data_IF_747760915074
#
_entry.id   IF_747760915074
#
_cell.length_a   1.000
_cell.length_b   1.000
_cell.length_c   1.000
_cell.angle_alpha   90.00
_cell.angle_beta   90.00
_cell.angle_gamma   90.00
#
_symmetry.space_group_name_H-M   'P 1'
#
loop_
_entity.id
_entity.type
_entity.pdbx_description
1 polymer ?
#
# COMPACT_ATOMS: atom_id res chain seq x y z
N UNK A 1 14.61 -1.59 -0.23
CA UNK A 1 13.52 -1.16 -0.15
C UNK A 1 12.38 -2.21 -0.12
N UNK A 2 12.13 -2.92 -1.18
CA UNK A 2 11.04 -3.69 -1.49
C UNK A 2 10.91 -5.09 -0.11
N UNK A 3 12.13 -5.63 -0.22
CA UNK A 3 12.64 -6.60 0.85
C UNK A 3 12.34 -5.46 2.49
N UNK A 4 12.88 -4.62 2.88
CA UNK A 4 12.82 -4.15 4.14
C UNK A 4 11.37 -3.83 4.68
N UNK A 5 10.46 -3.24 3.41
CA UNK A 5 8.69 -2.30 3.66
C UNK A 5 7.86 -4.07 3.71
N UNK A 6 8.33 -5.31 3.30
CA UNK A 6 7.44 -6.37 3.42
C UNK A 6 6.08 -6.42 2.60
N UNK A 7 5.20 -5.54 2.10
CA UNK A 7 4.61 -5.23 1.44
C UNK A 7 5.09 -4.88 -0.57
N UNK A 8 3.63 -5.30 -0.80
CA UNK A 8 4.23 -4.98 -2.18
C UNK A 8 3.70 -3.42 -2.73
N UNK A 9 4.17 -2.57 -2.99
CA UNK A 9 4.42 -0.88 -3.39
C UNK A 9 3.96 -0.83 -4.80
N UNK A 10 3.16 0.09 -5.37
CA UNK A 10 3.27 0.71 -6.26
C UNK A 10 4.25 1.46 -6.99
N UNK A 11 4.41 1.33 -8.24
CA UNK A 11 5.80 1.80 -8.95
C UNK A 11 6.39 3.47 -8.35
N UNK A 12 4.87 4.15 -8.31
CA UNK A 12 4.49 5.54 -7.38
C UNK A 12 5.61 5.53 -6.90
N UNK A 13 5.02 4.82 -5.53
CA UNK A 13 5.38 4.14 -4.05
C UNK A 13 6.84 4.31 -4.17
N UNK A 14 7.55 3.40 -4.89
CA UNK A 14 8.99 3.04 -4.91
C UNK A 14 9.60 4.42 -5.36
N UNK A 15 9.36 4.64 -6.60
CA UNK A 15 9.50 6.11 -6.92
C UNK A 15 9.08 7.39 -5.83
N UNK A 16 8.81 8.12 -5.63
CA UNK A 16 8.55 8.86 -4.32
C UNK A 16 9.14 8.36 -2.83
N UNK A 17 9.59 6.92 -2.66
CA UNK A 17 10.44 6.70 -1.53
C UNK A 17 11.75 6.90 -1.92
N UNK A 18 12.11 6.58 -3.34
CA UNK A 18 13.53 6.59 -3.55
C UNK A 18 14.22 8.06 -4.36
N UNK A 19 13.49 8.88 -4.57
CA UNK A 19 13.83 10.13 -4.95
C UNK A 19 13.41 11.35 -4.36
N UNK A 20 12.16 11.66 -3.95
CA UNK A 20 11.31 12.98 -3.54
C UNK A 20 11.77 12.84 -1.92
N UNK A 21 11.48 11.92 -1.17
CA UNK A 21 11.36 11.36 0.00
C UNK A 21 13.02 11.43 0.66
N UNK A 22 13.85 10.29 0.35
CA UNK A 22 15.10 10.27 0.74
C UNK A 22 16.08 10.45 0.02
N UNK A 23 16.01 10.82 -1.53
CA UNK A 23 16.91 11.14 -2.52
C UNK A 23 18.22 10.15 -2.71
N UNK A 24 17.79 8.57 -2.69
CA UNK A 24 18.66 8.18 -2.58
C UNK A 24 19.17 7.47 -4.07
N UNK A 25 18.12 7.88 -5.14
CA UNK A 25 18.58 7.86 -6.18
C UNK A 25 17.77 8.90 -7.21
N UNK A 26 17.95 9.57 -8.89
CA UNK A 26 17.25 10.14 -9.34
C UNK A 26 16.47 9.64 -9.48
N UNK A 27 15.09 10.12 -10.42
CA UNK A 27 13.69 9.67 -11.28
C UNK A 27 14.11 8.60 -12.22
N UNK A 28 14.79 8.94 -12.68
CA UNK A 28 15.38 7.80 -14.30
C UNK A 28 16.18 6.78 -14.02
N UNK A 29 17.27 6.73 -13.08
CA UNK A 29 17.63 6.27 -12.18
C UNK A 29 16.80 4.98 -11.44
N UNK A 30 15.78 5.36 -10.89
CA UNK A 30 15.03 4.70 -10.15
C UNK A 30 14.22 3.53 -11.37
N UNK A 31 13.87 4.41 -12.17
CA UNK A 31 13.10 3.95 -13.30
C UNK A 31 13.67 2.88 -13.75
N UNK A 32 15.02 2.96 -14.37
CA UNK A 32 16.17 1.72 -15.21
C UNK A 32 16.26 0.80 -14.33
N UNK A 33 16.50 1.65 -12.88
CA UNK A 33 17.10 -0.05 -11.80
C UNK A 33 15.63 -0.67 -12.20
N UNK A 34 14.58 -0.43 -11.58
CA UNK A 34 13.08 -1.08 -11.02
C UNK A 34 13.23 -2.02 -12.45
N UNK A 35 12.94 -1.16 -13.98
CA UNK A 35 12.78 -1.97 -14.97
C UNK A 35 14.04 -3.64 -15.15
N UNK A 36 15.09 -3.05 -14.79
CA UNK A 36 16.29 -4.00 -14.71
C UNK A 36 16.55 -5.38 -13.79
N UNK A 37 15.81 -4.56 -12.71
CA UNK A 37 15.31 -5.83 -11.48
C UNK A 37 14.19 -6.57 -12.32
N UNK A 38 13.26 -6.44 -13.20
CA UNK A 38 12.02 -6.91 -13.52
C UNK A 38 12.82 -7.80 -14.20
N UNK A 39 13.96 -7.01 -15.32
CA UNK A 39 13.95 -7.95 -16.65
C UNK A 39 14.80 -9.80 -15.99
N UNK A 40 15.40 -9.16 -14.86
CA UNK A 40 16.40 -10.14 -14.23
C UNK A 40 15.20 -10.79 -13.24
N UNK A 41 14.18 -10.93 -12.86
CA UNK A 41 13.64 -11.72 -12.54
C UNK A 41 13.57 -11.78 -10.93
N UNK A 42 14.43 -10.16 -10.53
CA UNK A 42 14.14 -9.99 -9.14
C UNK A 42 13.71 -9.64 -8.85
N UNK A 43 12.50 -8.48 -9.24
CA UNK A 43 11.40 -8.02 -8.83
C UNK A 43 9.95 -8.81 -10.19
N UNK A 44 9.06 -8.45 -9.34
CA UNK A 44 7.97 -9.20 -10.18
C UNK A 44 6.82 -8.31 -9.63
N UNK A 45 5.73 -8.08 -10.87
CA UNK A 45 4.13 -7.70 -10.92
C UNK A 45 3.62 -8.11 -10.39
N UNK A 46 2.00 -8.13 -9.68
CA UNK A 46 1.23 -8.54 -9.40
C UNK A 46 0.00 -7.49 -9.47
N UNK A 47 -1.22 -8.04 -10.21
CA UNK A 47 -1.86 -6.88 -10.12
C UNK A 47 -3.46 -7.29 -11.38
N UNK A 48 -4.07 -6.34 -11.88
CA UNK A 48 -5.23 -6.36 -13.10
C UNK A 48 -4.79 -6.17 -14.10
N UNK A 49 -3.44 -5.81 -14.38
CA UNK A 49 -2.86 -4.54 -15.30
C UNK A 49 -3.71 -3.30 -15.41
N UNK A 50 -4.21 -2.53 -14.45
CA UNK A 50 -4.66 -1.38 -14.50
C UNK A 50 -2.79 -0.81 -13.62
N UNK A 51 -2.00 0.14 -14.49
CA UNK A 51 -1.07 0.99 -13.61
C UNK A 51 -1.29 1.46 -12.05
N UNK A 52 -2.52 1.67 -11.77
CA UNK A 52 -2.57 1.87 -10.25
C UNK A 52 -2.73 0.85 -9.50
N UNK A 53 -3.40 -0.51 -10.10
CA UNK A 53 -3.27 -1.12 -8.97
C UNK A 53 -2.50 -2.59 -9.62
N UNK A 54 -1.31 -2.42 -10.01
CA UNK A 54 0.03 -3.07 -10.18
C UNK A 54 0.88 -2.85 -8.55
N UNK A 55 1.24 -4.06 -8.33
CA UNK A 55 1.92 -3.69 -7.25
C UNK A 55 3.27 -4.31 -7.49
N UNK A 56 4.68 -4.48 -6.83
CA UNK A 56 5.81 -4.74 -7.29
C UNK A 56 6.26 -4.67 -5.87
N UNK A 57 7.32 -6.24 -6.07
CA UNK A 57 7.41 -7.53 -4.74
C UNK A 57 9.03 -7.70 -5.37
N UNK A 58 9.89 -8.32 -4.35
CA UNK A 58 11.18 -8.71 -4.78
C UNK A 58 10.64 -10.42 -4.86
N UNK A 59 11.36 -11.28 -5.61
CA UNK A 59 11.24 -12.30 -6.07
C UNK A 59 12.16 -13.22 -5.07
N UNK A 60 12.10 -14.72 -4.85
CA UNK A 60 13.02 -15.40 -4.24
C UNK A 60 14.41 -15.56 -4.21
N UNK A 61 14.71 -15.37 -6.03
CA UNK A 61 16.15 -15.02 -6.24
C UNK A 61 16.45 -13.78 -6.01
N UNK A 62 15.64 -12.76 -5.94
CA UNK A 62 15.88 -11.21 -5.62
C UNK A 62 16.37 -11.52 -4.48
N UNK A 63 15.66 -11.73 -3.25
CA UNK A 63 16.23 -12.05 -2.26
C UNK A 63 17.31 -12.67 -1.97
N UNK A 64 17.73 -13.48 -2.34
CA UNK A 64 19.27 -14.69 -2.23
C UNK A 64 19.92 -13.73 -3.11
N UNK A 65 19.69 -13.17 -4.05
CA UNK A 65 20.64 -11.99 -4.47
C UNK A 65 21.14 -11.00 -3.43
N UNK A 66 20.08 -10.48 -3.01
CA UNK A 66 20.29 -9.48 -2.02
C UNK A 66 20.93 -9.79 -0.91
N UNK A 67 20.77 -10.69 -1.05
CA UNK A 67 21.90 -11.38 1.01
C UNK A 67 23.00 -11.85 0.62
N UNK A 68 22.90 -12.54 -1.02
CA UNK A 68 24.68 -12.43 -1.08
C UNK A 68 25.60 -11.18 -1.51
N UNK A 69 25.40 -10.18 -1.53
CA UNK A 69 25.10 -8.60 -2.26
C UNK A 69 25.48 -7.87 -0.85
N UNK A 70 24.68 -7.87 0.23
CA UNK A 70 23.95 -6.78 1.08
C UNK A 70 25.46 -6.30 1.84
N UNK A 71 26.63 -6.99 2.08
CA UNK A 71 27.79 -6.14 2.65
C UNK A 71 28.21 -5.04 1.83
N UNK A 72 28.00 -5.09 0.20
CA UNK A 72 28.38 -4.15 -0.85
C UNK A 72 27.30 -3.11 -0.60
N UNK A 73 26.66 -3.02 -0.12
CA UNK A 73 25.46 -1.86 0.16
C UNK A 73 26.15 -0.78 1.61
N UNK A 74 26.19 0.31 1.08
CA UNK A 74 27.22 0.91 2.54
C UNK A 74 26.04 0.81 3.34
N UNK A 75 26.62 0.62 4.73
CA UNK A 75 26.10 0.44 6.27
C UNK A 75 24.66 1.59 6.09
N UNK A 76 25.29 3.01 5.96
CA UNK A 76 24.93 4.02 6.25
C UNK A 76 23.49 4.03 5.43
N UNK A 77 23.52 3.68 4.35
CA UNK A 77 22.49 3.93 3.55
C UNK A 77 21.30 2.33 3.70
N UNK A 78 22.03 1.28 4.36
CA UNK A 78 21.19 0.58 5.19
C UNK A 78 20.39 0.88 6.16
N UNK A 79 21.11 1.40 6.84
CA UNK A 79 19.98 1.93 7.97
C UNK A 79 18.92 2.84 7.66
N UNK A 80 19.40 3.65 7.01
CA UNK A 80 18.16 4.55 6.43
C UNK A 80 17.13 3.72 5.82
N UNK A 81 17.61 3.13 4.98
CA UNK A 81 16.36 2.11 4.47
C UNK A 81 15.49 1.36 5.69
N UNK A 82 16.10 0.88 6.57
CA UNK A 82 15.81 -0.07 7.59
C UNK A 82 14.69 0.76 8.33
N UNK A 83 15.08 2.18 8.87
CA UNK A 83 14.81 3.12 9.64
C UNK A 83 13.37 3.92 9.35
N UNK A 84 13.56 4.26 7.50
CA UNK A 84 12.27 4.50 6.69
C UNK A 84 11.01 3.67 6.77
N UNK A 85 11.59 2.14 6.39
CA UNK A 85 10.66 0.88 6.58
C UNK A 85 9.89 1.28 7.75
N UNK A 86 10.52 0.65 8.71
CA UNK A 86 10.46 0.85 10.43
C UNK A 86 8.96 1.51 10.82
N UNK A 87 9.57 2.81 10.32
CA UNK A 87 8.57 3.92 10.77
C UNK A 87 7.39 4.30 9.78
N UNK A 88 7.49 3.59 8.62
CA UNK A 88 6.38 3.98 7.48
C UNK A 88 5.29 2.92 7.08
N UNK A 89 5.82 1.56 7.13
CA UNK A 89 5.47 0.22 6.76
C UNK A 89 3.91 0.00 7.28
N UNK A 90 3.60 0.65 8.41
CA UNK A 90 2.18 0.10 9.01
C UNK A 90 1.41 1.36 7.99
N UNK A 91 1.68 2.72 7.99
CA UNK A 91 1.26 3.42 7.15
C UNK A 91 0.88 3.25 5.39
N UNK A 92 1.90 2.64 4.89
CA UNK A 92 2.30 1.80 3.15
C UNK A 92 0.69 0.68 3.27
N UNK A 93 1.18 0.11 4.67
CA UNK A 93 -0.06 -1.55 4.63
C UNK A 93 -1.54 -0.87 4.66
N UNK A 94 -1.70 0.29 5.68
CA UNK A 94 -3.17 0.63 5.87
C UNK A 94 -3.61 1.23 4.72
N UNK A 95 -2.94 2.08 4.10
CA UNK A 95 -3.41 3.14 2.20
C UNK A 95 -3.51 1.54 1.42
N UNK A 96 -3.28 1.05 1.53
CA UNK A 96 -3.45 -0.72 0.60
C UNK A 96 -4.32 -1.03 0.84
N UNK A 97 -5.01 -1.24 2.26
CA UNK A 97 -6.04 -2.34 2.69
C UNK A 97 -6.72 -1.73 3.09
N UNK A 98 -7.20 -0.10 3.60
CA UNK A 98 -8.46 0.83 3.68
C UNK A 98 -8.16 1.63 2.53
N UNK A 99 -9.95 1.19 1.75
CA UNK A 99 -9.74 1.41 0.54
C UNK A 99 -11.37 2.24 0.52
N UNK A 100 -11.89 3.54 0.28
CA UNK A 100 -13.04 3.99 0.27
C UNK A 100 -12.93 4.66 -1.46
N UNK A 101 -14.24 4.69 -1.85
CA UNK A 101 -14.67 5.67 -3.00
C UNK A 101 -16.33 6.17 -2.45
N UNK A 102 -16.60 7.20 -3.16
CA UNK A 102 -17.79 7.41 -2.81
C UNK A 102 -18.62 8.16 -4.58
N UNK A 103 -20.24 7.51 -4.72
CA UNK A 103 -20.75 8.12 -5.70
C UNK A 103 -22.04 8.73 -5.66
N UNK A 104 -22.28 9.44 -6.56
CA UNK A 104 -23.54 10.82 -6.21
C UNK A 104 -25.08 9.84 -6.76
N UNK A 105 -25.77 9.87 -5.82
CA UNK A 105 -26.81 9.23 -6.47
C UNK A 105 -28.02 10.04 -6.97
N UNK A 106 -29.17 9.57 -7.48
CA UNK A 106 -30.10 10.40 -8.16
C UNK A 106 -30.96 11.54 -7.22
N UNK A 107 -30.70 11.27 -6.37
CA UNK A 107 -31.78 12.16 -5.46
C UNK A 107 -30.70 12.90 -4.38
N UNK A 108 -29.38 13.14 -4.97
CA UNK A 108 -28.53 14.41 -4.90
C UNK A 108 -27.72 13.96 -3.83
N UNK A 109 -27.66 12.68 -2.96
CA UNK A 109 -26.71 12.45 -1.93
C UNK A 109 -25.95 11.65 -2.54
N UNK A 110 -25.14 11.07 -1.45
CA UNK A 110 -23.59 10.68 -1.88
C UNK A 110 -24.11 8.96 -1.05
N UNK A 111 -23.63 8.10 -2.04
CA UNK A 111 -23.05 6.38 -1.60
C UNK A 111 -21.54 6.72 -1.32
N UNK A 112 -21.50 6.19 -0.22
CA UNK A 112 -20.01 6.02 0.31
C UNK A 112 -19.68 4.97 0.45
N UNK A 113 -18.70 4.25 -0.72
CA UNK A 113 -18.23 2.53 -0.30
C UNK A 113 -16.55 2.52 0.36
N UNK A 114 -16.85 1.54 1.60
CA UNK A 114 -15.58 1.10 3.15
C UNK A 114 -15.26 -0.17 2.28
N UNK A 115 -14.18 -0.22 2.47
CA UNK A 115 -13.61 -1.37 2.68
C UNK A 115 -12.22 -1.86 3.42
N UNK A 116 -12.24 -3.05 3.76
CA UNK A 116 -11.05 -3.46 3.93
C UNK A 116 -10.55 -4.60 3.14
N UNK A 117 -9.36 -4.53 2.16
CA UNK A 117 -8.68 -5.68 1.55
C UNK A 117 -7.50 -6.18 1.75
N UNK A 118 -7.46 -7.00 1.94
CA UNK A 118 -6.41 -8.55 2.07
C UNK A 118 -5.32 -8.11 1.28
N UNK A 119 -3.91 -7.17 1.62
CA UNK A 119 -2.76 -6.85 0.90
C UNK A 119 -2.38 -8.31 0.25
N UNK A 120 -2.76 -9.67 0.87
CA UNK A 120 -1.94 -11.11 0.66
C UNK A 120 -2.53 -11.58 -0.73
N UNK A 121 -4.57 -11.80 -0.61
CA UNK A 121 -4.78 -12.17 -1.89
C UNK A 121 -5.76 -11.09 -2.47
N UNK A 122 -5.65 -10.07 -2.35
CA UNK A 122 -6.46 -9.14 -3.37
C UNK A 122 -7.85 -9.35 -3.07
N UNK A 123 -8.28 -9.76 -1.88
CA UNK A 123 -9.81 -10.57 -1.49
C UNK A 123 -10.23 -9.48 -0.44
N UNK A 124 -11.29 -8.61 -0.46
CA UNK A 124 -12.10 -8.27 0.37
C UNK A 124 -12.73 -8.57 1.59
N UNK A 125 -12.22 -8.32 3.08
CA UNK A 125 -12.02 -8.64 4.38
C UNK A 125 -13.60 -7.89 4.96
N UNK A 126 -13.96 -6.99 4.43
CA UNK A 126 -14.91 -5.93 5.12
C UNK A 126 -15.46 -5.10 3.76
N UNK A 127 -16.44 -5.13 3.74
CA UNK A 127 -17.28 -4.16 2.66
C UNK A 127 -18.64 -3.70 3.78
N UNK A 128 -18.67 -1.97 3.76
CA UNK A 128 -19.96 -0.76 4.11
C UNK A 128 -19.83 -0.23 3.11
N UNK A 129 -21.39 0.38 3.04
CA UNK A 129 -21.67 1.36 2.10
C UNK A 129 -22.71 2.55 3.15
N UNK A 130 -22.36 3.81 3.49
CA UNK A 130 -23.00 4.92 3.93
C UNK A 130 -23.37 5.62 2.89
N UNK A 131 -24.66 6.25 3.33
CA UNK A 131 -25.37 7.32 2.36
C UNK A 131 -24.90 8.19 3.49
N UNK A 132 -24.52 9.23 2.72
CA UNK A 132 -24.13 10.74 3.26
C UNK A 132 -25.13 11.77 2.30
N UNK A 133 -25.08 13.31 3.44
CA UNK A 133 -26.27 13.79 2.65
C UNK A 133 -25.40 14.94 1.70
N UNK A 134 -24.12 15.19 1.64
CA UNK A 134 -23.47 16.21 0.91
C UNK A 134 -22.44 15.21 0.44
N UNK A 135 -21.84 15.91 -0.35
CA UNK A 135 -19.99 15.85 -1.20
C UNK A 135 -18.93 16.18 -0.46
N UNK A 136 -19.01 16.77 1.04
CA UNK A 136 -18.21 17.06 1.72
C UNK A 136 -18.25 16.11 2.61
N UNK A 137 -19.71 15.60 3.33
CA UNK A 137 -19.48 14.65 3.77
C UNK A 137 -19.10 13.03 3.59
N UNK A 138 -19.43 12.87 2.29
CA UNK A 138 -18.65 11.58 1.52
C UNK A 138 -17.40 11.84 1.82
N UNK A 139 -16.41 12.69 1.21
CA UNK A 139 -14.97 12.87 1.44
C UNK A 139 -14.12 12.54 2.97
N UNK A 140 -14.74 13.96 3.84
CA UNK A 140 -14.62 13.33 5.56
C UNK A 140 -14.46 11.73 5.92
N UNK A 141 -15.86 11.62 5.30
CA UNK A 141 -16.13 9.63 5.63
C UNK A 141 -14.92 8.92 5.17
N UNK A 142 -14.47 9.13 3.68
CA UNK A 142 -13.67 8.73 2.93
C UNK A 142 -11.90 8.98 3.84
N UNK A 143 -11.84 10.23 4.43
CA UNK A 143 -10.73 10.38 5.09
C UNK A 143 -10.19 9.53 6.33
N UNK A 144 -11.77 9.88 7.10
CA UNK A 144 -11.80 9.02 8.67
C UNK A 144 -11.68 8.01 8.29
N UNK A 145 -12.12 7.07 6.94
CA UNK A 145 -11.68 5.63 7.01
C UNK A 145 -10.42 5.03 6.89
N UNK A 146 -9.92 6.00 5.80
CA UNK A 146 -8.46 5.69 6.03
C UNK A 146 -7.47 5.51 7.35
N UNK A 147 -7.77 6.35 8.25
CA UNK A 147 -7.22 6.08 9.84
C UNK A 147 -8.32 5.04 10.64
N UNK A 148 -9.64 5.08 10.17
CA UNK A 148 -9.86 4.62 11.25
C UNK A 148 -10.74 3.11 10.93
N UNK A 149 -10.49 2.29 10.23
CA UNK A 149 -11.02 1.53 9.41
C UNK A 149 -10.88 0.12 10.35
N UNK A 150 -9.32 -0.18 10.60
CA UNK A 150 -9.49 -0.87 11.96
C UNK A 150 -10.59 -0.99 12.98
N UNK A 151 -10.82 0.55 13.61
CA UNK A 151 -11.50 0.79 14.99
C UNK A 151 -13.03 0.36 14.68
N UNK A 152 -13.03 0.13 13.74
CA UNK A 152 -14.44 0.18 12.88
C UNK A 152 -14.71 -1.34 12.45
N UNK A 153 -14.06 -2.15 11.95
CA UNK A 153 -13.90 -3.48 11.87
C UNK A 153 -13.63 -4.20 13.42
N UNK A 154 -12.84 -3.60 13.84
CA UNK A 154 -13.01 -4.24 15.56
C UNK A 154 -13.74 -4.55 16.29
N UNK A 155 -15.01 -3.20 16.38
CA UNK A 155 -16.11 -2.91 17.18
C UNK A 155 -17.06 -3.58 16.13
N UNK A 156 -17.46 -3.98 14.99
CA UNK A 156 -18.06 -4.63 14.38
C UNK A 156 -17.92 -5.93 14.19
N UNK A 157 -16.84 -6.72 14.13
CA UNK A 157 -16.15 -8.60 15.01
C UNK A 157 -16.73 -8.56 16.32
N UNK A 158 -15.78 -7.58 17.29
CA UNK A 158 -16.77 -8.01 18.63
C UNK A 158 -18.03 -7.94 18.96
N UNK A 159 -18.92 -6.47 18.25
CA UNK A 159 -20.58 -6.95 18.60
C UNK A 159 -21.04 -8.27 18.16
N UNK A 160 -20.38 -8.45 16.94
CA UNK A 160 -21.34 -9.47 15.79
C UNK A 160 -20.50 -10.87 16.74
N UNK A 161 -19.43 -11.28 16.59
CA UNK A 161 -18.71 -12.00 17.19
C UNK A 161 -18.81 -12.80 18.69
N UNK A 162 -18.14 -11.64 19.51
CA UNK A 162 -18.70 -12.39 20.65
C UNK A 162 -20.24 -11.98 21.39
N UNK A 163 -20.41 -13.16 20.95
CA UNK A 163 -21.66 -13.63 22.28
C UNK A 163 -21.32 -13.83 23.52
N UNK A 164 -21.18 -12.82 24.45
CA UNK A 164 -20.94 -12.43 25.61
C UNK A 164 -20.99 -14.30 26.85
#
# INVERSE_FOLDING_TARGET
>A
ILEKMEIPLTENSIIDICTSRNDWLNYMECKDVLYQLIEANFVYKSGTGNANEERYNITYEGQNCLEHFYDRIPSELREQIAEYAKENKVHFKRAQEYVSDYNKNDDGSYTVVLKIRSSLVNQSLFEMKIKTPSRQNAIETCQNWREKAHLVYEYVYETLMNNG
#
